data_IF_642287519899
#
_entry.id   IF_642287519899
#
_cell.length_a   1.000
_cell.length_b   1.000
_cell.length_c   1.000
_cell.angle_alpha   90.00
_cell.angle_beta   90.00
_cell.angle_gamma   90.00
#
_symmetry.space_group_name_H-M   'P 1'
#
loop_
_entity.id
_entity.type
_entity.pdbx_description
1 polymer ?
#
# COMPACT_ATOMS: atom_id res chain seq x y z
N UNK A 1 -27.48 -11.09 -8.16
CA UNK A 1 -26.63 -10.34 -9.05
C UNK A 1 -26.31 -9.35 -7.31
N UNK A 2 -24.88 -8.84 -7.67
CA UNK A 2 -24.16 -8.25 -6.26
C UNK A 2 -24.86 -6.78 -6.70
N UNK A 3 -25.53 -5.73 -5.70
CA UNK A 3 -25.46 -4.64 -5.52
C UNK A 3 -24.27 -3.74 -5.88
N UNK A 4 -24.78 -3.20 -6.37
CA UNK A 4 -23.44 -1.91 -6.87
C UNK A 4 -22.74 -1.70 -5.31
N UNK A 5 -21.52 -1.25 -5.41
CA UNK A 5 -20.25 -1.41 -4.21
C UNK A 5 -20.96 0.03 -3.89
N UNK A 6 -20.64 0.35 -2.76
CA UNK A 6 -21.12 1.66 -2.51
C UNK A 6 -19.94 2.32 -1.09
N UNK A 7 -19.72 0.77 -0.61
CA UNK A 7 -18.96 1.51 0.26
C UNK A 7 -17.77 0.99 0.28
N UNK A 8 -16.61 1.17 1.21
CA UNK A 8 -15.13 1.16 0.99
C UNK A 8 -14.53 0.16 0.85
N UNK A 9 -15.22 -0.85 1.86
CA UNK A 9 -14.81 -2.24 1.67
C UNK A 9 -14.86 -2.84 0.19
N UNK A 10 -15.85 -2.60 -0.14
CA UNK A 10 -16.21 -3.40 -1.76
C UNK A 10 -15.23 -2.62 -2.59
N UNK A 11 -15.31 -1.47 -2.84
CA UNK A 11 -14.08 -0.64 -3.77
C UNK A 11 -13.12 -1.47 -3.37
N UNK A 12 -12.63 -1.64 -2.29
CA UNK A 12 -11.62 -1.84 -1.34
C UNK A 12 -10.51 -3.27 -2.39
N UNK A 13 -12.16 -4.23 -2.25
CA UNK A 13 -11.58 -5.98 -2.88
C UNK A 13 -11.76 -5.98 -4.08
N UNK A 14 -12.87 -5.22 -4.24
CA UNK A 14 -12.92 -4.89 -6.21
C UNK A 14 -11.17 -4.47 -6.42
N UNK A 15 -10.69 -3.27 -5.97
CA UNK A 15 -9.69 -2.53 -7.02
C UNK A 15 -8.33 -2.62 -6.77
N UNK A 16 -8.35 -3.22 -5.29
CA UNK A 16 -6.83 -3.09 -4.31
C UNK A 16 -6.46 -4.31 -4.25
N UNK A 17 -7.43 -5.58 -4.01
CA UNK A 17 -6.80 -6.54 -3.59
C UNK A 17 -5.88 -7.77 -4.47
N UNK A 18 -6.79 -7.24 -5.91
CA UNK A 18 -5.72 -8.07 -6.81
C UNK A 18 -4.56 -8.00 -7.32
N UNK A 19 -4.10 -6.32 -6.18
CA UNK A 19 -2.89 -6.12 -6.43
C UNK A 19 -1.57 -6.96 -5.33
N UNK A 20 -2.39 -7.66 -4.69
CA UNK A 20 -1.44 -7.79 -3.45
C UNK A 20 -0.54 -8.73 -3.94
N UNK A 21 -0.22 -9.63 -4.97
CA UNK A 21 1.07 -9.86 -5.34
C UNK A 21 2.13 -9.32 -5.67
N UNK A 22 1.60 -8.22 -6.91
CA UNK A 22 2.24 -7.37 -6.64
C UNK A 22 3.03 -6.27 -5.96
N UNK A 23 2.49 -6.27 -5.20
CA UNK A 23 2.79 -4.98 -3.79
C UNK A 23 3.66 -6.23 -3.00
N UNK A 24 3.74 -7.17 -2.64
CA UNK A 24 4.38 -8.20 -2.03
C UNK A 24 5.71 -7.91 -2.89
N UNK A 25 5.64 -8.18 -4.05
CA UNK A 25 6.89 -8.71 -4.98
C UNK A 25 7.83 -6.91 -5.12
N UNK A 26 6.92 -6.07 -5.19
CA UNK A 26 7.47 -4.61 -5.32
C UNK A 26 8.24 -4.24 -3.50
N UNK A 27 7.36 -4.46 -2.27
CA UNK A 27 8.00 -4.36 -1.22
C UNK A 27 9.27 -5.30 -1.10
N UNK A 28 9.29 -6.69 -1.22
CA UNK A 28 10.54 -7.10 -1.11
C UNK A 28 11.78 -6.89 -1.40
N UNK A 29 11.28 -6.74 -3.03
CA UNK A 29 12.48 -5.69 -3.38
C UNK A 29 13.12 -4.16 -2.65
N UNK A 30 12.11 -3.84 -2.52
CA UNK A 30 12.83 -2.67 -1.34
C UNK A 30 13.79 -2.98 -0.40
N UNK A 31 12.75 -4.21 0.31
CA UNK A 31 13.55 -4.00 1.82
C UNK A 31 14.50 -5.53 1.47
N UNK A 32 14.22 -6.11 0.53
CA UNK A 32 15.09 -7.48 0.67
C UNK A 32 14.55 -8.36 2.26
N UNK A 33 13.55 -8.54 3.08
CA UNK A 33 13.31 -8.79 4.29
C UNK A 33 11.85 -9.25 4.13
N UNK A 34 11.38 -10.85 4.48
CA UNK A 34 10.06 -10.90 3.44
C UNK A 34 9.10 -10.17 5.02
N UNK A 35 9.60 -9.81 6.48
CA UNK A 35 8.84 -9.45 7.18
C UNK A 35 8.58 -8.08 7.19
N UNK A 36 9.47 -7.44 6.74
CA UNK A 36 9.51 -6.33 6.24
C UNK A 36 8.70 -5.69 5.09
N UNK A 37 8.63 -6.81 4.21
CA UNK A 37 7.73 -6.42 2.52
C UNK A 37 6.37 -6.60 3.21
N UNK A 38 6.06 -7.53 3.98
CA UNK A 38 5.19 -7.32 4.79
C UNK A 38 4.38 -6.88 5.51
N UNK A 39 4.78 -5.65 6.23
CA UNK A 39 4.91 -4.41 7.15
C UNK A 39 4.41 -3.49 6.24
N UNK A 40 5.39 -3.60 5.03
CA UNK A 40 5.22 -2.65 4.04
C UNK A 40 4.31 -2.58 3.60
N UNK A 41 3.55 -3.94 3.28
CA UNK A 41 2.31 -3.77 2.42
C UNK A 41 1.43 -4.02 3.16
N UNK A 42 0.89 -4.03 4.24
CA UNK A 42 -0.08 -4.13 5.07
C UNK A 42 -0.55 -2.34 5.32
N UNK A 43 0.82 -1.83 5.68
CA UNK A 43 0.71 -0.31 5.91
C UNK A 43 0.28 0.21 4.68
N UNK A 44 0.99 -0.20 3.66
CA UNK A 44 0.04 0.33 2.10
C UNK A 44 -1.55 0.30 2.06
N UNK A 45 -2.11 -0.81 2.35
CA UNK A 45 -3.44 -1.03 2.19
C UNK A 45 -3.99 -0.34 3.35
N UNK A 46 -3.56 -0.61 4.35
CA UNK A 46 -4.00 0.49 5.63
C UNK A 46 -4.37 2.11 5.03
N UNK A 47 -3.37 2.51 4.22
CA UNK A 47 -3.35 3.94 3.98
C UNK A 47 -3.89 3.94 2.94
N UNK A 48 -4.57 3.03 1.80
CA UNK A 48 -5.04 3.11 0.63
C UNK A 48 -6.38 3.20 1.04
N UNK A 49 -7.45 2.16 2.19
CA UNK A 49 -8.33 2.35 3.02
C UNK A 49 -8.92 3.59 3.04
N UNK A 50 -7.73 3.87 3.86
CA UNK A 50 -8.06 4.87 4.89
C UNK A 50 -8.66 6.57 3.86
N UNK A 51 -7.76 6.32 2.63
CA UNK A 51 -7.91 7.52 1.54
C UNK A 51 -8.37 7.20 0.32
N UNK A 52 -9.13 6.11 0.20
CA UNK A 52 -9.66 5.31 -0.67
C UNK A 52 -11.13 6.31 -1.03
N UNK A 53 -11.32 7.32 -0.40
CA UNK A 53 -12.56 8.56 -1.06
C UNK A 53 -11.60 9.05 -2.12
N UNK A 54 -10.46 9.24 -1.95
CA UNK A 54 -9.54 10.46 -2.87
C UNK A 54 -8.90 9.22 -4.07
N UNK A 55 -9.30 8.06 -4.40
CA UNK A 55 -9.11 7.33 -5.15
C UNK A 55 -10.27 7.76 -6.84
N UNK A 56 -10.09 7.60 -7.45
CA UNK A 56 -10.80 7.81 -8.92
C UNK A 56 -11.41 6.38 -9.40
N UNK A 57 -12.47 5.78 -9.35
CA UNK A 57 -12.58 4.37 -10.50
C UNK A 57 -12.08 4.66 -12.03
N UNK A 58 -11.80 3.65 -11.70
CA UNK A 58 -11.65 3.55 -13.30
C UNK A 58 -9.97 3.99 -13.49
N UNK A 59 -9.61 4.46 -12.80
CA UNK A 59 -7.69 5.01 -12.98
C UNK A 59 -7.33 3.76 -13.06
N UNK A 60 -5.89 4.07 -12.41
CA UNK A 60 -4.76 2.85 -12.13
C UNK A 60 -4.94 2.74 -10.54
N UNK A 61 -5.59 1.75 -10.24
CA UNK A 61 -5.30 1.45 -8.71
C UNK A 61 -3.91 0.66 -8.61
N UNK A 62 -3.31 0.07 -9.81
CA UNK A 62 -1.53 -0.69 -9.60
C UNK A 62 -0.81 0.45 -9.19
N UNK A 63 -0.74 1.36 -9.58
CA UNK A 63 -0.11 2.52 -9.58
C UNK A 63 -0.39 3.63 -8.90
N UNK A 64 -1.80 3.66 -8.08
CA UNK A 64 -2.00 4.55 -7.20
C UNK A 64 -1.54 3.86 -5.45
N UNK A 65 -1.85 2.15 -5.73
CA UNK A 65 -1.01 1.80 -4.47
C UNK A 65 0.53 1.78 -4.89
N UNK A 66 1.22 0.82 -5.53
CA UNK A 66 2.80 1.64 -5.76
C UNK A 66 2.82 3.02 -5.20
N UNK A 67 2.52 4.02 -5.33
CA UNK A 67 2.81 5.48 -5.16
C UNK A 67 2.78 5.70 -3.61
N UNK A 68 1.58 4.24 -3.10
CA UNK A 68 1.61 4.70 -1.50
C UNK A 68 2.66 3.77 -0.70
N UNK A 69 2.75 2.82 -1.21
CA UNK A 69 3.88 2.05 -0.88
C UNK A 69 5.10 2.81 -1.14
N UNK A 70 5.75 2.97 -2.02
CA UNK A 70 6.65 3.80 -2.48
C UNK A 70 6.81 5.03 -0.85
N UNK A 71 6.10 5.85 -1.15
CA UNK A 71 6.32 6.93 -0.21
C UNK A 71 6.15 6.40 1.62
N UNK A 72 5.38 5.16 1.82
CA UNK A 72 5.91 4.52 2.91
C UNK A 72 6.85 4.41 3.13
N UNK A 73 7.76 3.22 2.15
CA UNK A 73 8.92 3.30 2.32
C UNK A 73 9.87 4.11 2.11
N UNK A 74 9.81 5.03 2.17
CA UNK A 74 11.26 6.39 2.00
C UNK A 74 10.36 7.27 3.45
N UNK A 75 9.12 6.77 3.83
CA UNK A 75 8.93 7.76 5.39
C UNK A 75 9.60 6.57 6.36
N UNK A 76 9.79 5.68 6.15
CA UNK A 76 10.07 4.33 7.21
C UNK A 76 11.53 4.71 7.34
N UNK A 77 12.07 4.41 6.12
CA UNK A 77 13.90 5.07 5.83
C UNK A 77 14.55 6.14 6.32
N UNK A 78 13.70 6.90 6.16
CA UNK A 78 13.87 8.52 6.28
C UNK A 78 13.82 8.54 8.13
N UNK A 79 12.89 7.72 8.95
CA UNK A 79 12.43 7.61 10.37
C UNK A 79 13.56 6.89 10.93
N UNK A 80 14.06 6.22 10.32
CA UNK A 80 15.18 5.24 10.62
C UNK A 80 16.77 5.63 10.55
N UNK A 81 16.47 6.57 9.75
CA UNK A 81 18.03 7.36 9.27
C UNK A 81 18.01 8.49 10.38
N UNK A 82 16.91 8.63 11.11
CA UNK A 82 16.97 9.89 11.69
C UNK A 82 17.10 9.87 13.61
N UNK A 83 16.80 8.30 13.61
CA UNK A 83 17.20 7.89 15.24
C UNK A 83 18.96 8.21 15.54
N UNK A 84 18.75 8.83 16.33
CA UNK A 84 20.24 9.63 16.83
C UNK A 84 21.03 8.26 17.81
N UNK A 85 20.16 7.03 17.55
CA UNK A 85 21.04 5.58 18.30
C UNK A 85 21.37 5.20 17.04
N UNK A 86 21.59 5.29 16.29
CA UNK A 86 22.50 4.96 15.67
C UNK A 86 23.72 5.22 15.64
N UNK A 87 24.19 6.14 16.55
CA UNK A 87 25.03 6.59 17.09
C UNK A 87 25.97 5.38 17.46
#
# INVERSE_FOLDING_TARGET
>A
MKPVPSNAQDRFEQEFLPHLEALNTFAFHLTYNEEDAADLVQETYLKAFRFIDKYEDGTNAKAWLFKILKNAYIHDYRKKNKRPTQA
#
